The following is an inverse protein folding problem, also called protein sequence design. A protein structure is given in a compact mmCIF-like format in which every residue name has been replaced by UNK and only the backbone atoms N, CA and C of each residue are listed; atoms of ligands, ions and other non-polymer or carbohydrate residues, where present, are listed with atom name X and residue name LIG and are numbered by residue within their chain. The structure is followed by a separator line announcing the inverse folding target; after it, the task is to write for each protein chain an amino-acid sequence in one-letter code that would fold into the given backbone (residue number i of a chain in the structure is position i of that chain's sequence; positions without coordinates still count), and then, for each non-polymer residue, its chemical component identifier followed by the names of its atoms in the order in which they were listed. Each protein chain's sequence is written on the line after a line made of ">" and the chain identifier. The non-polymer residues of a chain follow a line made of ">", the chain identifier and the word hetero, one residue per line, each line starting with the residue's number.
data_IF_012391561724
#
_entry.id   IF_012391561724
#
_cell.length_a   1.000
_cell.length_b   1.000
_cell.length_c   1.000
_cell.angle_alpha   90.00
_cell.angle_beta   90.00
_cell.angle_gamma   90.00
#
_symmetry.space_group_name_H-M   'P 1'
#
loop_
_entity.id
_entity.type
_entity.pdbx_description
1 polymer ?
2 non-polymer ?
3 non-polymer ?
4 water ?
#
# COMPACT_ATOMS: atom_id res chain seq x y z
N UNK A 1 14.63 15.33 -6.58
CA UNK A 1 13.91 14.07 -6.44
C UNK A 1 14.34 13.29 -5.19
N UNK A 2 15.54 13.56 -4.68
CA UNK A 2 15.85 13.10 -3.33
C UNK A 2 14.83 13.67 -2.35
N UNK A 3 14.50 14.95 -2.52
CA UNK A 3 13.50 15.61 -1.69
C UNK A 3 12.12 14.98 -1.88
N UNK A 4 11.75 14.66 -3.12
CA UNK A 4 10.47 14.00 -3.33
C UNK A 4 10.45 12.61 -2.71
N UNK A 5 11.56 11.88 -2.80
CA UNK A 5 11.61 10.57 -2.16
C UNK A 5 11.52 10.67 -0.64
N UNK A 6 12.08 11.73 -0.04
CA UNK A 6 11.89 11.95 1.39
C UNK A 6 10.43 12.18 1.72
N UNK A 7 9.72 12.95 0.89
CA UNK A 7 8.29 13.12 1.11
C UNK A 7 7.57 11.78 1.03
N UNK A 8 7.93 10.95 0.05
CA UNK A 8 7.35 9.62 -0.05
C UNK A 8 7.64 8.80 1.19
N UNK A 9 8.88 8.84 1.68
CA UNK A 9 9.21 8.12 2.90
C UNK A 9 8.38 8.62 4.08
N UNK A 10 8.15 9.93 4.15
CA UNK A 10 7.30 10.46 5.21
C UNK A 10 5.89 9.90 5.14
N UNK A 11 5.32 9.88 3.94
CA UNK A 11 4.01 9.27 3.73
C UNK A 11 4.01 7.83 4.20
N UNK A 12 5.01 7.06 3.77
CA UNK A 12 5.09 5.66 4.15
C UNK A 12 5.12 5.49 5.66
N UNK A 13 5.97 6.28 6.33
CA UNK A 13 5.99 6.25 7.79
C UNK A 13 4.61 6.55 8.36
N UNK A 14 3.92 7.55 7.81
CA UNK A 14 2.58 7.84 8.29
C UNK A 14 1.63 6.66 8.08
N UNK A 15 1.68 6.03 6.91
CA UNK A 15 0.76 4.91 6.67
C UNK A 15 1.00 3.76 7.64
N UNK A 16 2.23 3.61 8.12
CA UNK A 16 2.60 2.56 9.06
C UNK A 16 2.45 2.98 10.52
N UNK A 17 2.04 4.22 10.79
CA UNK A 17 2.05 4.76 12.14
C UNK A 17 0.78 4.38 12.90
N UNK A 18 0.85 4.52 14.23
CA UNK A 18 -0.29 4.16 15.07
C UNK A 18 -1.54 4.95 14.70
N UNK A 19 -1.36 6.18 14.22
CA UNK A 19 -2.48 7.04 13.83
C UNK A 19 -3.48 6.32 12.93
N UNK A 20 -2.99 5.49 12.00
CA UNK A 20 -3.84 4.86 10.99
C UNK A 20 -3.98 3.36 11.19
N UNK A 21 -3.51 2.83 12.32
CA UNK A 21 -3.40 1.38 12.47
C UNK A 21 -4.76 0.68 12.44
N UNK A 22 -5.84 1.37 12.81
CA UNK A 22 -7.14 0.71 12.86
C UNK A 22 -7.58 0.21 11.49
N UNK A 23 -7.14 0.89 10.42
CA UNK A 23 -7.49 0.50 9.06
C UNK A 23 -6.29 0.16 8.19
N UNK A 24 -5.06 0.45 8.62
CA UNK A 24 -3.89 0.11 7.81
C UNK A 24 -3.41 -1.32 8.01
N UNK A 25 -3.78 -1.96 9.12
CA UNK A 25 -3.15 -3.23 9.47
C UNK A 25 -3.25 -4.32 8.41
N UNK A 26 -4.33 -4.47 7.63
CA UNK A 26 -4.33 -5.54 6.62
C UNK A 26 -3.25 -5.36 5.57
N UNK A 27 -2.68 -4.16 5.45
CA UNK A 27 -1.71 -3.84 4.41
C UNK A 27 -0.28 -3.90 4.91
N UNK A 28 -0.07 -4.26 6.18
CA UNK A 28 1.27 -4.23 6.75
C UNK A 28 2.19 -5.29 6.15
N UNK A 29 1.65 -6.45 5.79
CA UNK A 29 2.44 -7.60 5.39
C UNK A 29 1.82 -8.17 4.12
N UNK A 30 2.58 -8.94 3.34
CA UNK A 30 1.99 -9.56 2.14
C UNK A 30 0.80 -10.41 2.51
N UNK A 31 -0.22 -10.40 1.65
CA UNK A 31 -1.34 -11.32 1.80
C UNK A 31 -0.79 -12.74 1.83
N UNK A 32 -1.07 -13.46 2.92
CA UNK A 32 -0.70 -14.87 3.03
C UNK A 32 -1.93 -15.65 2.59
N UNK A 33 -2.00 -15.92 1.29
CA UNK A 33 -3.22 -16.46 0.70
C UNK A 33 -3.58 -17.80 1.31
N UNK A 34 -2.60 -18.70 1.43
CA UNK A 34 -2.87 -20.02 1.99
C UNK A 34 -3.37 -19.92 3.42
N UNK A 35 -2.71 -19.09 4.24
CA UNK A 35 -3.10 -18.96 5.64
C UNK A 35 -4.50 -18.40 5.79
N UNK A 36 -4.91 -17.51 4.88
CA UNK A 36 -6.23 -16.91 4.94
C UNK A 36 -7.29 -17.72 4.21
N UNK A 37 -6.92 -18.84 3.61
CA UNK A 37 -7.86 -19.65 2.87
C UNK A 37 -8.25 -19.09 1.52
N UNK A 38 -7.47 -18.15 0.99
CA UNK A 38 -7.79 -17.47 -0.27
C UNK A 38 -7.03 -18.13 -1.41
N UNK A 39 -7.46 -19.34 -1.75
CA UNK A 39 -6.67 -20.20 -2.61
C UNK A 39 -6.70 -19.79 -4.07
N UNK A 40 -7.50 -18.80 -4.42
CA UNK A 40 -7.50 -18.22 -5.76
C UNK A 40 -6.74 -16.90 -5.84
N UNK A 41 -6.17 -16.43 -4.73
CA UNK A 41 -5.61 -15.08 -4.68
C UNK A 41 -4.56 -14.87 -5.76
N UNK A 42 -3.61 -15.80 -5.88
CA UNK A 42 -2.52 -15.63 -6.82
C UNK A 42 -2.90 -15.97 -8.26
N UNK A 43 -4.09 -16.51 -8.48
CA UNK A 43 -4.61 -16.61 -9.83
C UNK A 43 -5.25 -15.31 -10.29
N UNK A 44 -5.64 -14.46 -9.35
CA UNK A 44 -6.34 -13.22 -9.65
C UNK A 44 -5.41 -12.01 -9.56
N UNK A 45 -4.46 -12.04 -8.63
CA UNK A 45 -3.53 -10.95 -8.39
C UNK A 45 -2.18 -11.36 -8.97
N UNK A 46 -1.75 -10.68 -10.04
CA UNK A 46 -0.49 -11.01 -10.70
C UNK A 46 0.71 -10.42 -9.96
N UNK A 47 0.55 -9.25 -9.35
CA UNK A 47 1.65 -8.51 -8.74
C UNK A 47 1.26 -8.09 -7.33
N UNK A 48 1.46 -8.97 -6.34
CA UNK A 48 1.12 -8.61 -4.96
C UNK A 48 1.97 -7.44 -4.48
N UNK A 49 1.40 -6.64 -3.59
CA UNK A 49 2.14 -5.54 -3.00
C UNK A 49 1.57 -5.25 -1.62
N UNK A 50 2.41 -4.73 -0.73
CA UNK A 50 2.02 -4.43 0.64
C UNK A 50 3.03 -3.44 1.19
N UNK A 51 2.71 -2.87 2.36
CA UNK A 51 3.54 -1.79 2.89
C UNK A 51 4.92 -2.26 3.34
N UNK A 52 5.06 -3.50 3.81
CA UNK A 52 6.40 -3.96 4.18
C UNK A 52 7.31 -4.07 2.97
N UNK A 53 6.74 -4.42 1.82
CA UNK A 53 7.51 -4.47 0.58
C UNK A 53 7.87 -3.07 0.12
N UNK A 54 6.92 -2.14 0.20
CA UNK A 54 7.23 -0.75 -0.14
C UNK A 54 8.34 -0.23 0.76
N UNK A 55 8.29 -0.57 2.05
CA UNK A 55 9.31 -0.12 2.98
C UNK A 55 10.67 -0.70 2.64
N UNK A 56 10.73 -2.00 2.34
CA UNK A 56 12.00 -2.61 1.96
C UNK A 56 12.55 -1.97 0.69
N UNK A 57 11.69 -1.71 -0.29
CA UNK A 57 12.14 -1.09 -1.53
C UNK A 57 12.65 0.33 -1.29
N UNK A 58 11.97 1.10 -0.43
CA UNK A 58 12.47 2.43 -0.08
C UNK A 58 13.82 2.34 0.63
N UNK A 59 13.93 1.43 1.60
CA UNK A 59 15.18 1.31 2.36
C UNK A 59 16.34 0.91 1.46
N UNK A 60 16.07 0.08 0.46
CA UNK A 60 17.08 -0.41 -0.47
C UNK A 60 17.34 0.54 -1.62
N UNK A 61 16.71 1.72 -1.63
CA UNK A 61 16.85 2.68 -2.73
C UNK A 61 16.41 2.08 -4.07
N UNK A 62 15.42 1.19 -4.01
CA UNK A 62 14.85 0.62 -5.23
C UNK A 62 14.09 1.69 -6.01
N UNK A 63 13.25 2.48 -5.33
CA UNK A 63 12.49 3.51 -6.03
C UNK A 63 13.42 4.63 -6.47
N UNK A 64 13.38 4.94 -7.76
CA UNK A 64 14.20 6.03 -8.27
C UNK A 64 13.49 7.37 -8.28
N UNK A 65 12.17 7.38 -8.14
CA UNK A 65 11.42 8.62 -8.15
C UNK A 65 10.09 8.39 -7.45
N UNK A 66 9.41 9.50 -7.17
CA UNK A 66 8.14 9.45 -6.44
C UNK A 66 7.08 8.68 -7.21
N UNK A 67 7.08 8.81 -8.53
CA UNK A 67 6.07 8.15 -9.35
C UNK A 67 6.17 6.64 -9.23
N UNK A 68 7.39 6.11 -9.15
CA UNK A 68 7.56 4.67 -9.00
C UNK A 68 7.04 4.20 -7.65
N UNK A 69 7.33 4.95 -6.59
CA UNK A 69 6.78 4.66 -5.27
C UNK A 69 5.25 4.69 -5.29
N UNK A 70 4.67 5.74 -5.86
CA UNK A 70 3.22 5.87 -5.85
C UNK A 70 2.56 4.74 -6.62
N UNK A 71 3.19 4.30 -7.72
CA UNK A 71 2.62 3.19 -8.48
C UNK A 71 2.52 1.92 -7.64
N UNK A 72 3.51 1.65 -6.79
CA UNK A 72 3.43 0.48 -5.92
C UNK A 72 2.36 0.64 -4.84
N UNK A 73 2.26 1.82 -4.22
CA UNK A 73 1.22 2.01 -3.22
C UNK A 73 -0.15 1.84 -3.86
N UNK A 74 -0.34 2.42 -5.04
CA UNK A 74 -1.63 2.29 -5.71
C UNK A 74 -1.89 0.87 -6.17
N UNK A 75 -0.85 0.14 -6.59
CA UNK A 75 -1.00 -1.27 -6.93
C UNK A 75 -1.53 -2.06 -5.75
N UNK A 76 -1.01 -1.78 -4.55
CA UNK A 76 -1.49 -2.44 -3.35
C UNK A 76 -2.99 -2.23 -3.17
N UNK A 77 -3.45 -0.98 -3.32
CA UNK A 77 -4.88 -0.73 -3.18
C UNK A 77 -5.67 -1.38 -4.31
N UNK A 78 -5.18 -1.28 -5.55
CA UNK A 78 -5.88 -1.85 -6.69
C UNK A 78 -6.06 -3.35 -6.54
N UNK A 79 -5.04 -4.05 -6.02
CA UNK A 79 -5.17 -5.48 -5.79
C UNK A 79 -6.32 -5.77 -4.83
N UNK A 80 -6.43 -4.96 -3.79
CA UNK A 80 -7.52 -5.11 -2.83
C UNK A 80 -8.88 -4.89 -3.50
N UNK A 81 -9.00 -3.85 -4.32
CA UNK A 81 -10.24 -3.58 -5.03
C UNK A 81 -10.55 -4.66 -6.06
N UNK A 82 -9.51 -5.29 -6.62
CA UNK A 82 -9.72 -6.31 -7.64
C UNK A 82 -10.21 -7.61 -7.01
N UNK A 83 -9.61 -8.02 -5.89
CA UNK A 83 -9.86 -9.36 -5.37
C UNK A 83 -11.15 -9.42 -4.56
N UNK A 84 -11.46 -8.38 -3.81
CA UNK A 84 -12.51 -8.47 -2.80
C UNK A 84 -13.81 -7.86 -3.31
N UNK A 85 -14.96 -8.37 -2.85
CA UNK A 85 -16.21 -7.70 -3.15
C UNK A 85 -16.20 -6.29 -2.58
N UNK A 86 -16.85 -5.34 -3.25
CA UNK A 86 -16.73 -3.94 -2.83
C UNK A 86 -17.33 -3.64 -1.47
N UNK A 87 -18.13 -4.54 -0.90
CA UNK A 87 -18.70 -4.34 0.43
C UNK A 87 -17.90 -5.01 1.54
N UNK A 88 -16.75 -5.60 1.22
CA UNK A 88 -15.90 -6.24 2.22
C UNK A 88 -15.28 -5.18 3.13
N UNK A 89 -15.15 -5.51 4.42
CA UNK A 89 -14.53 -4.59 5.37
C UNK A 89 -13.13 -4.18 4.93
N UNK A 90 -12.38 -5.09 4.30
CA UNK A 90 -11.02 -4.72 3.94
C UNK A 90 -11.02 -3.65 2.87
N UNK A 91 -12.05 -3.61 2.03
CA UNK A 91 -12.15 -2.59 0.99
C UNK A 91 -12.45 -1.23 1.61
N UNK A 92 -13.30 -1.19 2.63
CA UNK A 92 -13.54 0.07 3.34
C UNK A 92 -12.27 0.58 3.98
N UNK A 93 -11.45 -0.33 4.52
CA UNK A 93 -10.18 0.08 5.09
C UNK A 93 -9.23 0.58 4.02
N UNK A 94 -9.18 -0.11 2.87
CA UNK A 94 -8.34 0.34 1.76
C UNK A 94 -8.71 1.74 1.32
N UNK A 95 -10.02 2.00 1.17
CA UNK A 95 -10.45 3.33 0.72
C UNK A 95 -9.99 4.41 1.69
N UNK A 96 -10.08 4.15 2.99
CA UNK A 96 -9.65 5.13 3.97
C UNK A 96 -8.15 5.35 3.94
N UNK A 97 -7.37 4.26 3.86
CA UNK A 97 -5.92 4.42 3.81
C UNK A 97 -5.49 5.07 2.50
N UNK A 98 -6.19 4.78 1.40
CA UNK A 98 -5.85 5.43 0.14
C UNK A 98 -6.18 6.91 0.18
N UNK A 99 -7.24 7.30 0.89
CA UNK A 99 -7.50 8.73 1.07
C UNK A 99 -6.34 9.40 1.79
N UNK A 100 -5.85 8.78 2.87
CA UNK A 100 -4.67 9.31 3.55
C UNK A 100 -3.53 9.48 2.56
N UNK A 101 -3.27 8.42 1.79
CA UNK A 101 -2.15 8.45 0.86
C UNK A 101 -2.32 9.54 -0.19
N UNK A 102 -3.47 9.58 -0.86
CA UNK A 102 -3.61 10.47 -2.01
C UNK A 102 -3.56 11.93 -1.58
N UNK A 103 -4.16 12.27 -0.43
CA UNK A 103 -4.15 13.67 -0.03
C UNK A 103 -2.76 14.13 0.36
N UNK A 104 -1.96 13.26 0.98
CA UNK A 104 -0.60 13.67 1.31
C UNK A 104 0.34 13.59 0.12
N UNK A 105 0.15 12.60 -0.76
CA UNK A 105 0.96 12.54 -1.98
C UNK A 105 0.76 13.80 -2.81
N UNK A 106 -0.46 14.34 -2.81
CA UNK A 106 -0.76 15.55 -3.56
C UNK A 106 0.02 16.76 -3.05
N UNK A 107 0.48 16.72 -1.80
CA UNK A 107 1.28 17.79 -1.20
C UNK A 107 2.77 17.64 -1.48
N UNK A 108 3.13 16.81 -2.45
CA UNK A 108 4.52 16.58 -2.81
C UNK A 108 5.19 17.90 -3.19
N UNK A 109 6.38 18.20 -2.65
CA UNK A 109 7.08 19.43 -3.03
C UNK A 109 7.57 19.37 -4.47
X LIG B 1 -6.59 -9.01 3.42
X LIG B 1 -5.42 -9.23 4.17
X LIG B 1 -5.54 -9.71 5.48
X LIG B 1 -6.80 -9.96 6.01
X LIG B 1 -7.97 -9.75 5.29
X LIG B 1 -7.84 -9.27 3.98
X LIG B 1 -9.28 -10.02 5.88
X LIG B 1 -6.51 -8.50 2.06
X LIG B 1 -5.94 -7.30 1.56
X LIG B 1 -6.12 -7.19 0.24
X LIG B 1 -6.80 -8.34 -0.14
X LIG B 1 -7.05 -9.11 0.95
X LIG B 1 -7.79 -10.37 0.72
X LIG B 1 -5.22 -6.24 2.29
X LIG B 1 -4.56 -10.00 6.39
X LIG B 1 -5.21 -10.42 7.45
X LIG B 1 -6.56 -10.41 7.29
X LIG B 1 -4.52 -10.85 8.72
X LIG B 1 -3.31 -10.07 9.16
X LIG B 1 -3.15 -11.46 8.64
X LIG B 1 -9.91 -8.97 6.61
X LIG B 1 -11.18 -9.20 7.20
X LIG B 1 -11.77 -10.44 7.05
X LIG B 1 -11.15 -11.47 6.33
X LIG B 1 -9.90 -11.28 5.74
X LIG B 1 -9.35 -7.68 6.79
X LIG B 1 -10.02 -6.71 7.51
X LIG B 1 -11.25 -7.04 8.04
X LIG B 1 -11.83 -8.25 7.89
X LIG B 1 -9.27 -12.41 4.98
X LIG C 1 -13.14 0.65 8.16
X LIG C 1 -11.96 1.21 8.70
X LIG C 1 -14.36 1.15 8.93
X LIG C 1 -14.19 1.02 10.33
X LIG C 1 -15.58 0.35 8.48
X LIG C 1 -16.73 0.81 9.16
#
# INVERSE_FOLDING_TARGET
>A
LSEQLKHCNGILKELLSKKHAAYAWPFYKPVDASALGLHDYHDIIKHPMDLSTVKRKMENRDYRDAQEFAADVRLMFSNCYKYNPPDHDVVAMARKLQDVFEFRYAKMPD
>B hetero
1 JW4 C01 C02 C03 C04 C05 C06 C07 C08 C09 N10 O11 C12 C13 C14 N15 C16 N17 C18 C19 C20 C21 C22 C23 C24 C25 C26 C27 C28 N29 C30
>C hetero
1 GOL C1 O1 C2 O2 C3 O3
#
